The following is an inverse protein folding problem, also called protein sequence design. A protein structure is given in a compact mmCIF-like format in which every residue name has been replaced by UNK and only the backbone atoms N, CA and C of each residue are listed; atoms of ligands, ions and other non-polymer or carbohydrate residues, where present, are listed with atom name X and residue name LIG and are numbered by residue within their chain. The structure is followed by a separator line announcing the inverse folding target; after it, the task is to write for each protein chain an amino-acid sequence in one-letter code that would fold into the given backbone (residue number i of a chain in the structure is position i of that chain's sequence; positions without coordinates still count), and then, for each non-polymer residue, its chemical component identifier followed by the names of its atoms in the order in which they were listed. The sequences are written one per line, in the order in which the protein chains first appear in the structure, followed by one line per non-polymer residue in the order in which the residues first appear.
data_IF_412364360284
#
_entry.id   IF_412364360284
#
_cell.length_a   1.000
_cell.length_b   1.000
_cell.length_c   1.000
_cell.angle_alpha   90.00
_cell.angle_beta   90.00
_cell.angle_gamma   90.00
#
_symmetry.space_group_name_H-M   'P 1'
#
loop_
_entity.id
_entity.type
_entity.pdbx_description
1 polymer ?
#
# COMPACT_ATOMS: atom_id res chain seq x y z
N UNK A 1 33.37 22.90 1.22
CA UNK A 1 34.40 21.14 0.69
C UNK A 1 33.75 20.53 2.48
N UNK A 2 33.05 19.51 1.45
CA UNK A 2 32.90 17.98 2.95
C UNK A 2 31.71 18.50 4.04
N UNK A 3 30.52 18.06 3.67
CA UNK A 3 29.90 16.54 4.14
C UNK A 3 30.69 16.55 5.73
N UNK A 4 29.45 15.90 6.74
CA UNK A 4 29.02 14.63 6.63
C UNK A 4 27.77 14.66 7.48
N UNK A 5 26.99 14.05 7.52
CA UNK A 5 25.05 13.89 8.39
C UNK A 5 25.39 12.76 9.60
N UNK A 6 25.27 12.89 10.26
CA UNK A 6 25.22 11.93 11.37
C UNK A 6 23.53 11.57 12.00
N UNK A 7 22.84 10.81 11.72
CA UNK A 7 21.86 10.19 11.53
C UNK A 7 21.88 9.19 13.08
N UNK A 8 21.17 9.65 14.04
CA UNK A 8 21.36 8.72 15.04
C UNK A 8 19.98 7.61 14.86
N UNK A 9 19.98 6.28 14.33
CA UNK A 9 18.28 6.17 14.53
C UNK A 9 19.08 4.93 15.76
N UNK A 10 18.32 5.36 17.10
CA UNK A 10 18.16 3.81 18.23
C UNK A 10 17.17 2.99 17.52
N UNK A 11 17.85 2.02 16.90
CA UNK A 11 17.10 0.55 17.08
C UNK A 11 17.23 -0.07 18.41
N UNK A 12 15.63 0.35 19.17
CA UNK A 12 15.58 -0.96 20.58
C UNK A 12 14.42 -2.07 19.86
N UNK A 13 15.82 -2.78 19.91
CA UNK A 13 15.72 -4.15 20.36
C UNK A 13 14.77 -4.56 21.45
N UNK A 14 13.44 -5.32 21.06
CA UNK A 14 12.93 -5.95 21.86
C UNK A 14 12.98 -7.19 22.10
N UNK A 15 14.03 -7.63 22.65
CA UNK A 15 13.93 -8.73 23.13
C UNK A 15 12.61 -9.85 23.64
N UNK A 16 12.07 -10.68 22.77
CA UNK A 16 11.42 -11.59 23.16
C UNK A 16 11.72 -13.33 23.68
N UNK A 17 11.98 -13.35 25.07
CA UNK A 17 12.93 -14.14 26.00
C UNK A 17 12.49 -15.58 25.40
N UNK A 18 13.33 -16.36 24.71
CA UNK A 18 12.77 -17.34 24.40
C UNK A 18 13.42 -18.33 26.04
N UNK A 19 12.28 -18.39 26.62
CA UNK A 19 12.84 -19.74 28.07
C UNK A 19 12.40 -21.01 28.06
N UNK A 20 13.22 -20.97 27.24
CA UNK A 20 14.17 -22.86 27.53
C UNK A 20 13.76 -23.15 28.76
N UNK A 21 12.50 -23.85 29.10
CA UNK A 21 13.06 -24.98 29.81
C UNK A 21 13.16 -25.99 29.48
N UNK A 22 14.73 -26.59 29.57
CA UNK A 22 15.24 -28.08 29.77
C UNK A 22 15.30 -27.89 30.86
N UNK A 23 14.55 -29.24 31.16
CA UNK A 23 13.91 -30.12 32.06
C UNK A 23 15.06 -31.52 31.69
N UNK A 24 16.09 -31.68 31.87
CA UNK A 24 16.15 -32.68 31.83
C UNK A 24 15.86 -33.85 32.19
N UNK A 25 16.30 -35.26 32.08
CA UNK A 25 15.43 -36.48 32.70
C UNK A 25 14.65 -36.82 32.65
N UNK A 26 14.62 -37.64 31.42
CA UNK A 26 14.15 -39.06 32.02
C UNK A 26 14.00 -39.99 30.69
N UNK A 27 14.79 -41.39 30.02
CA UNK A 27 14.68 -41.97 28.71
C UNK A 27 14.07 -42.90 28.82
N UNK A 28 12.17 -42.57 28.90
CA UNK A 28 10.87 -43.53 28.86
C UNK A 28 9.79 -42.64 29.25
N UNK A 29 9.35 -42.16 27.98
CA UNK A 29 7.40 -42.46 28.09
C UNK A 29 7.25 -41.48 27.06
N UNK A 30 6.57 -42.24 26.08
CA UNK A 30 6.21 -41.32 24.82
C UNK A 30 5.28 -40.43 24.70
N UNK A 31 5.12 -39.56 23.99
CA UNK A 31 5.12 -38.10 24.09
C UNK A 31 4.01 -38.41 23.30
N UNK A 32 2.98 -38.12 23.54
CA UNK A 32 1.52 -38.11 22.80
C UNK A 32 1.78 -36.80 21.93
N UNK A 33 1.51 -36.58 20.60
CA UNK A 33 1.36 -35.16 19.85
C UNK A 33 0.20 -34.58 20.50
N UNK A 34 0.36 -34.01 21.19
CA UNK A 34 -1.40 -33.37 21.35
C UNK A 34 -1.72 -32.05 20.53
N UNK A 35 -2.34 -32.98 19.03
CA UNK A 35 -2.71 -32.39 18.35
C UNK A 35 -3.29 -31.07 19.08
N UNK A 36 -2.74 -29.66 18.79
CA UNK A 36 -3.50 -28.41 18.73
C UNK A 36 -4.22 -28.42 17.55
N UNK A 37 -5.27 -28.61 17.33
CA UNK A 37 -6.65 -28.50 16.50
C UNK A 37 -6.66 -26.49 16.08
N UNK A 38 -6.23 -26.49 14.67
CA UNK A 38 -5.51 -25.44 13.75
C UNK A 38 -6.97 -24.48 13.78
N UNK A 39 -8.15 -25.29 14.35
CA UNK A 39 -9.49 -23.97 13.80
C UNK A 39 -10.21 -23.28 14.68
N UNK A 40 -9.93 -23.42 16.11
CA UNK A 40 -10.33 -22.30 16.94
C UNK A 40 -9.32 -20.59 17.18
N UNK A 41 -8.04 -20.73 17.11
CA UNK A 41 -7.44 -19.23 16.59
C UNK A 41 -8.15 -18.71 15.12
N UNK A 42 -8.06 -19.35 14.30
CA UNK A 42 -9.11 -19.08 13.24
C UNK A 42 -10.97 -18.45 13.56
N UNK A 43 -11.41 -18.99 13.70
CA UNK A 43 -12.41 -19.05 14.17
C UNK A 43 -12.99 -17.60 15.14
N UNK A 44 -11.92 -17.55 16.05
CA UNK A 44 -12.07 -16.40 16.87
C UNK A 44 -11.49 -15.02 16.30
N UNK A 45 -10.47 -15.03 15.54
CA UNK A 45 -9.96 -14.13 14.70
C UNK A 45 -10.93 -13.52 13.93
N UNK A 46 -11.61 -14.59 13.19
CA UNK A 46 -12.56 -14.26 11.82
C UNK A 46 -14.24 -13.38 12.52
N UNK A 47 -14.15 -14.10 13.80
CA UNK A 47 -15.90 -13.71 14.53
C UNK A 47 -15.02 -11.83 15.17
N UNK A 48 -13.93 -11.73 15.52
CA UNK A 48 -13.24 -10.30 15.84
C UNK A 48 -12.71 -9.01 14.69
N UNK A 49 -13.11 -9.65 13.24
CA UNK A 49 -12.84 -8.94 12.25
C UNK A 49 -11.39 -8.90 11.90
N UNK A 50 -10.45 -9.64 12.59
CA UNK A 50 -9.09 -9.31 12.84
C UNK A 50 -8.31 -9.75 11.74
N UNK A 51 -8.94 -10.50 10.74
CA UNK A 51 -8.18 -10.60 9.05
C UNK A 51 -9.15 -9.75 8.22
N UNK A 52 -8.25 -8.22 7.84
CA UNK A 52 -8.85 -7.34 6.90
C UNK A 52 -8.65 -8.50 5.50
N UNK A 53 -10.26 -8.36 4.74
CA UNK A 53 -10.18 -8.85 3.56
C UNK A 53 -9.55 -8.78 2.86
N UNK A 54 -8.73 -9.32 1.33
CA UNK A 54 -7.86 -8.76 0.58
C UNK A 54 -8.69 -7.49 -0.12
N UNK A 55 -10.21 -7.29 -0.04
CA UNK A 55 -10.70 -6.36 -0.42
C UNK A 55 -10.45 -5.33 -0.42
N UNK A 56 -10.53 -5.18 1.39
CA UNK A 56 -10.59 -4.13 2.31
C UNK A 56 -9.13 -3.55 2.62
N UNK A 57 -8.05 -4.23 2.08
CA UNK A 57 -6.87 -4.05 2.10
C UNK A 57 -6.70 -3.39 0.44
N UNK A 58 -6.90 -4.01 -0.38
CA UNK A 58 -7.32 -3.26 -1.71
C UNK A 58 -7.53 -1.89 -1.74
N UNK A 59 -8.97 -1.59 -1.22
CA UNK A 59 -9.20 0.00 -0.70
C UNK A 59 -8.93 0.78 -0.16
N UNK A 60 -8.09 0.05 1.06
CA UNK A 60 -7.70 1.19 1.69
C UNK A 60 -6.63 1.78 0.92
N UNK A 61 -5.67 0.51 0.15
CA UNK A 61 -4.32 0.77 -0.84
C UNK A 61 -4.28 1.75 -2.26
N UNK A 62 -5.89 1.87 -2.18
CA UNK A 62 -6.84 2.47 -3.65
C UNK A 62 -7.06 4.15 -2.92
N UNK A 63 -7.56 4.14 -1.46
CA UNK A 63 -8.02 5.60 -1.01
C UNK A 63 -6.30 6.31 -0.74
N UNK A 64 -5.47 5.49 0.21
CA UNK A 64 -4.04 5.68 0.22
C UNK A 64 -3.54 6.43 -1.13
N UNK A 65 -3.76 6.17 -1.95
CA UNK A 65 -3.10 6.77 -3.42
C UNK A 65 -4.46 8.14 -4.01
N UNK A 66 -5.50 7.68 -4.00
CA UNK A 66 -6.24 8.86 -4.18
C UNK A 66 -6.01 10.56 -2.72
N UNK A 67 -5.66 10.02 -1.74
CA UNK A 67 -4.75 10.93 -0.99
C UNK A 67 -3.48 11.67 -1.10
N UNK A 68 -3.16 10.66 -1.79
CA UNK A 68 -1.44 11.23 -1.95
C UNK A 68 -1.88 12.02 -3.65
N UNK A 69 -2.39 11.65 -4.78
CA UNK A 69 -2.79 12.07 -5.86
C UNK A 69 -3.24 13.75 -5.66
N UNK A 70 -4.35 13.87 -4.30
CA UNK A 70 -5.16 14.93 -4.15
C UNK A 70 -3.91 16.03 -3.40
N UNK A 71 -3.02 15.51 -2.73
CA UNK A 71 -1.80 16.31 -1.94
C UNK A 71 -1.24 16.83 -3.38
N UNK A 72 -0.64 16.31 -4.17
CA UNK A 72 -0.10 16.72 -6.00
C UNK A 72 -1.00 17.40 -6.29
N UNK A 73 -2.00 16.96 -6.48
CA UNK A 73 -2.92 18.13 -7.37
C UNK A 73 -2.68 19.34 -6.87
N UNK A 74 -2.91 19.60 -5.06
CA UNK A 74 -3.22 20.56 -4.85
C UNK A 74 -1.97 21.71 -5.33
N UNK A 75 -0.59 20.91 -5.06
CA UNK A 75 1.28 21.31 -5.54
C UNK A 75 0.72 21.99 -7.15
N UNK A 76 0.67 21.28 -7.83
CA UNK A 76 0.51 21.23 -9.27
C UNK A 76 -0.36 22.87 -9.23
N UNK A 77 -1.29 23.03 -9.01
CA UNK A 77 -2.39 24.30 -9.26
C UNK A 77 -1.54 25.62 -8.48
N UNK A 78 -0.49 25.57 -7.28
CA UNK A 78 0.48 26.27 -7.09
C UNK A 78 1.16 26.79 -7.98
N UNK A 79 2.04 25.65 -8.60
CA UNK A 79 2.83 25.94 -10.05
C UNK A 79 2.49 26.42 -11.26
N UNK A 80 1.52 25.97 -11.56
CA UNK A 80 0.17 25.96 -12.87
C UNK A 80 0.69 27.30 -13.07
N UNK A 81 0.87 28.42 -12.08
CA UNK A 81 0.60 30.08 -12.78
C UNK A 81 2.14 30.59 -13.31
N UNK A 82 3.25 29.66 -13.24
CA UNK A 82 4.52 30.36 -13.50
C UNK A 82 4.53 29.48 -15.08
N UNK A 83 3.82 28.53 -15.16
CA UNK A 83 3.83 28.20 -16.47
C UNK A 83 3.68 28.53 -17.73
N UNK A 84 3.58 29.17 -19.01
CA UNK A 84 3.51 29.14 -20.09
C UNK A 84 2.33 28.56 -20.70
N UNK A 85 1.45 29.01 -21.48
CA UNK A 85 0.75 28.01 -22.29
C UNK A 85 0.47 27.04 -22.91
N UNK A 86 1.89 26.89 -23.77
CA UNK A 86 2.26 25.65 -24.10
C UNK A 86 2.51 24.38 -22.76
N UNK A 87 3.27 24.80 -21.97
CA UNK A 87 3.17 23.96 -21.00
C UNK A 87 2.00 23.49 -20.23
N UNK A 88 1.18 24.35 -19.51
CA UNK A 88 -0.59 24.58 -18.95
C UNK A 88 -0.95 23.45 -20.14
N UNK A 89 -1.13 23.69 -21.54
CA UNK A 89 -2.18 22.29 -22.82
C UNK A 89 -1.35 21.67 -22.50
N UNK A 90 -0.01 21.13 -22.55
CA UNK A 90 0.66 20.36 -22.33
C UNK A 90 0.47 18.98 -21.34
N UNK A 91 0.30 19.28 -20.20
CA UNK A 91 -0.04 18.68 -18.72
C UNK A 91 -1.47 18.82 -18.76
N UNK A 92 -2.60 19.67 -19.17
CA UNK A 92 -3.89 19.16 -19.29
C UNK A 92 -4.36 18.01 -20.41
N UNK A 93 -3.65 17.64 -21.28
CA UNK A 93 -3.78 16.99 -22.49
C UNK A 93 -3.25 16.15 -21.95
N UNK A 94 -2.26 15.63 -21.19
CA UNK A 94 -1.67 14.45 -20.81
C UNK A 94 -2.57 13.94 -19.83
N UNK A 95 -2.84 14.69 -18.43
CA UNK A 95 -3.85 14.26 -17.38
C UNK A 95 -5.25 13.78 -17.84
N UNK A 96 -5.33 14.22 -18.76
CA UNK A 96 -6.82 13.72 -19.46
C UNK A 96 -6.93 12.15 -20.09
N UNK A 97 -5.36 12.27 -20.74
CA UNK A 97 -5.61 10.71 -21.31
C UNK A 97 -5.49 9.95 -19.65
N UNK A 98 -4.54 10.10 -19.21
CA UNK A 98 -4.60 9.33 -18.00
C UNK A 98 -5.61 9.44 -17.57
N UNK A 99 -6.59 10.60 -17.03
CA UNK A 99 -7.87 10.23 -16.13
C UNK A 99 -8.70 9.66 -16.76
N UNK A 100 -8.77 9.24 -18.09
CA UNK A 100 -9.35 8.39 -19.26
C UNK A 100 -9.18 6.86 -18.66
N UNK A 101 -8.20 6.74 -18.72
CA UNK A 101 -7.78 5.07 -18.47
C UNK A 101 -8.09 4.65 -16.67
N UNK A 102 -8.03 6.28 -15.93
CA UNK A 102 -8.49 5.78 -13.99
C UNK A 102 -9.76 5.49 -14.58
N UNK A 103 -10.58 6.19 -14.90
CA UNK A 103 -12.29 6.37 -15.15
C UNK A 103 -12.62 4.81 -16.10
N UNK A 104 -11.59 4.28 -16.95
CA UNK A 104 -12.85 3.34 -17.66
C UNK A 104 -11.97 2.32 -17.13
N UNK A 105 -10.52 1.67 -16.08
CA UNK A 105 -10.59 0.73 -15.67
C UNK A 105 -11.77 0.88 -13.97
N UNK A 106 -11.88 1.86 -13.47
CA UNK A 106 -13.02 2.01 -12.47
C UNK A 106 -13.76 1.59 -12.82
N UNK A 107 -14.79 2.27 -14.52
CA UNK A 107 -16.32 1.19 -14.50
C UNK A 107 -15.97 -0.32 -14.91
N UNK A 108 -15.37 -0.89 -15.46
CA UNK A 108 -14.88 -2.26 -16.13
C UNK A 108 -14.96 -3.00 -14.12
N UNK A 109 -14.35 -2.14 -13.72
CA UNK A 109 -14.18 -3.36 -11.88
C UNK A 109 -15.52 -2.90 -11.02
N UNK A 110 -16.28 -1.79 -11.55
CA UNK A 110 -17.49 -2.25 -10.61
C UNK A 110 -18.77 -3.01 -11.28
N UNK A 111 -18.39 -3.07 -12.90
CA UNK A 111 -19.27 -4.29 -13.37
C UNK A 111 -18.62 -5.87 -12.70
N UNK A 112 -17.62 -6.04 -13.09
CA UNK A 112 -16.58 -6.94 -12.52
C UNK A 112 -15.24 -6.59 -11.51
N UNK A 113 -15.79 -6.51 -10.08
CA UNK A 113 -14.77 -6.27 -9.13
C UNK A 113 -13.67 -7.46 -9.33
N UNK A 114 -13.41 -8.92 -9.68
CA UNK A 114 -12.78 -9.61 -9.80
C UNK A 114 -12.05 -9.95 -10.72
N UNK A 115 -12.25 -8.72 -11.92
CA UNK A 115 -11.08 -8.64 -13.23
C UNK A 115 -10.16 -8.15 -12.82
N UNK A 116 -9.00 -9.10 -12.87
CA UNK A 116 -7.51 -8.95 -12.16
C UNK A 116 -6.32 -7.95 -13.21
N UNK A 117 -6.75 -8.01 -14.53
CA UNK A 117 -6.16 -7.34 -15.38
C UNK A 117 -6.52 -5.93 -15.17
N UNK A 118 -7.62 -5.78 -15.27
CA UNK A 118 -8.73 -4.42 -14.90
C UNK A 118 -8.15 -3.47 -13.75
N UNK A 119 -8.34 -4.51 -12.91
CA UNK A 119 -6.88 -3.99 -11.47
C UNK A 119 -5.83 -3.60 -11.37
N UNK A 120 -4.69 -4.84 -11.97
CA UNK A 120 -3.41 -4.48 -12.14
C UNK A 120 -3.13 -2.69 -13.54
N UNK A 121 -4.66 -2.84 -14.62
CA UNK A 121 -4.82 -1.71 -15.24
C UNK A 121 -4.52 -0.53 -14.24
N UNK A 122 -5.81 -0.41 -13.54
CA UNK A 122 -6.50 0.95 -12.69
C UNK A 122 -4.81 1.27 -11.98
N UNK A 123 -4.57 -0.07 -11.52
CA UNK A 123 -3.12 0.04 -10.26
C UNK A 123 -2.13 1.29 -11.31
N UNK A 124 -1.78 0.74 -12.39
CA UNK A 124 -0.81 1.30 -13.20
C UNK A 124 -1.21 2.47 -13.70
N UNK A 125 -2.32 3.11 -13.91
CA UNK A 125 -2.84 4.22 -14.15
C UNK A 125 -3.20 5.40 -12.94
N UNK A 126 -3.27 4.08 -12.26
CA UNK A 126 -3.15 5.62 -10.60
C UNK A 126 -1.58 6.00 -10.54
N UNK A 127 -1.13 4.92 -10.43
CA UNK A 127 0.17 5.01 -10.08
C UNK A 127 1.15 6.07 -10.73
N UNK A 128 0.83 5.96 -12.17
CA UNK A 128 1.31 7.24 -13.39
C UNK A 128 0.37 8.45 -13.25
N UNK A 129 -0.46 8.55 -12.59
CA UNK A 129 -1.03 9.82 -12.44
C UNK A 129 -0.38 10.55 -11.30
N UNK A 130 -0.05 9.70 -10.13
CA UNK A 130 0.82 10.11 -9.12
C UNK A 130 1.76 10.58 -9.04
N UNK A 131 2.76 9.88 -10.11
CA UNK A 131 4.07 10.60 -10.48
C UNK A 131 4.14 11.55 -11.61
N UNK A 132 3.48 11.64 -12.57
CA UNK A 132 2.73 13.25 -13.28
C UNK A 132 2.77 13.98 -12.52
N UNK A 133 1.31 13.99 -11.29
CA UNK A 133 1.53 15.42 -10.87
C UNK A 133 2.42 15.71 -9.82
N UNK A 134 3.29 14.75 -9.56
CA UNK A 134 4.58 14.80 -8.58
C UNK A 134 5.53 15.56 -9.51
N UNK A 135 5.94 15.15 -10.65
CA UNK A 135 7.11 15.62 -11.21
C UNK A 135 6.76 17.30 -11.60
N UNK A 136 5.36 17.44 -12.30
CA UNK A 136 5.18 18.83 -12.66
C UNK A 136 4.77 19.57 -11.32
N UNK A 137 4.77 18.87 -9.97
CA UNK A 137 4.58 20.03 -8.93
C UNK A 137 6.09 20.20 -8.75
N UNK A 138 7.28 20.20 -9.45
CA UNK A 138 8.57 20.21 -8.64
C UNK A 138 9.23 20.88 -9.83
N UNK A 139 8.55 21.24 -11.25
CA UNK A 139 9.18 22.74 -12.01
C UNK A 139 8.21 23.95 -11.72
#
# INVERSE_FOLDING_TARGET
QMATSALGIALVSSLLTIVGIRNFTDPNHGLSETELKPNFFEQTMAKFGLFETEQQTYERRINSRKSMIAYWEKRVELQRKQWDTHLQSAFDRNLLEIDKAVNEYTKILQEDPQDKISTEMLNSALDEKMEFLREFSEL
#
